data_IF_716315298153
#
_entry.id   IF_716315298153
#
_cell.length_a   1.000
_cell.length_b   1.000
_cell.length_c   1.000
_cell.angle_alpha   90.00
_cell.angle_beta   90.00
_cell.angle_gamma   90.00
#
_symmetry.space_group_name_H-M   'P 1'
#
loop_
_entity.id
_entity.type
_entity.pdbx_description
1 polymer ?
#
# COMPACT_ATOMS: atom_id res chain seq x y z
N UNK A 1 9.04 -28.43 27.79
CA UNK A 1 8.99 -27.50 26.56
C UNK A 1 9.78 -26.11 27.24
N UNK A 2 11.01 -26.48 26.16
CA UNK A 2 11.66 -24.99 26.29
C UNK A 2 11.40 -24.07 25.29
N UNK A 3 10.91 -22.84 26.02
CA UNK A 3 10.74 -22.22 25.09
C UNK A 3 11.98 -21.22 24.77
N UNK A 4 12.04 -21.55 23.27
CA UNK A 4 13.05 -20.55 22.54
C UNK A 4 12.56 -19.08 22.37
N UNK A 5 13.68 -18.17 23.28
CA UNK A 5 13.25 -16.76 22.99
C UNK A 5 14.25 -16.08 22.00
N UNK A 6 14.15 -15.59 20.95
CA UNK A 6 14.67 -15.18 19.96
C UNK A 6 14.28 -13.61 19.53
N UNK A 7 15.51 -12.84 19.61
CA UNK A 7 15.77 -11.46 19.62
C UNK A 7 16.03 -10.61 18.24
N UNK A 8 14.81 -10.07 17.82
CA UNK A 8 15.27 -9.66 16.56
C UNK A 8 15.64 -8.02 16.37
N UNK A 9 17.12 -8.28 16.24
CA UNK A 9 18.05 -6.91 16.71
C UNK A 9 18.28 -6.29 14.93
N UNK A 10 17.96 -7.08 14.27
CA UNK A 10 18.47 -6.43 13.10
C UNK A 10 17.35 -6.51 12.08
N UNK A 11 16.75 -5.83 11.57
CA UNK A 11 15.66 -6.19 9.93
C UNK A 11 16.61 -5.85 8.98
N UNK A 12 16.87 -6.26 7.72
CA UNK A 12 17.69 -6.06 6.41
C UNK A 12 16.73 -4.85 5.39
N UNK A 13 17.47 -3.87 5.21
CA UNK A 13 16.51 -2.90 4.12
C UNK A 13 16.13 -3.23 3.00
N UNK A 14 17.43 -4.58 2.70
CA UNK A 14 16.99 -4.31 0.98
C UNK A 14 16.06 -5.67 0.83
N UNK A 15 15.73 -6.83 2.01
CA UNK A 15 14.38 -7.52 1.82
C UNK A 15 13.49 -6.41 2.70
N UNK A 16 13.25 -5.97 3.12
CA UNK A 16 12.15 -5.01 3.72
C UNK A 16 11.83 -4.25 2.14
N UNK A 17 13.26 -3.51 1.30
CA UNK A 17 12.33 -2.98 -0.40
C UNK A 17 11.48 -3.84 -1.08
N UNK A 18 11.85 -5.50 -0.60
CA UNK A 18 11.87 -6.25 -1.76
C UNK A 18 10.57 -6.55 -1.51
N UNK A 19 9.99 -6.64 -0.12
CA UNK A 19 8.74 -7.49 0.58
C UNK A 19 7.85 -6.39 0.38
N UNK A 20 8.42 -4.62 0.68
CA UNK A 20 7.18 -3.56 0.56
C UNK A 20 6.94 -3.65 -0.92
N UNK A 21 7.75 -3.71 -1.45
CA UNK A 21 7.29 -3.55 -3.01
C UNK A 21 6.55 -4.19 -3.81
N UNK A 22 6.67 -5.67 -3.26
CA UNK A 22 5.88 -6.56 -3.76
C UNK A 22 4.11 -6.68 -3.46
N UNK A 23 4.08 -5.80 -1.83
CA UNK A 23 3.05 -5.59 -1.18
C UNK A 23 1.96 -4.31 -2.08
N UNK A 24 3.36 -3.35 -2.05
CA UNK A 24 2.68 -1.75 -2.82
C UNK A 24 2.21 -2.43 -4.30
N UNK A 25 2.77 -3.16 -5.04
CA UNK A 25 2.32 -3.76 -6.48
C UNK A 25 1.24 -4.45 -6.24
N UNK A 26 0.67 -5.59 -5.98
CA UNK A 26 -0.64 -6.38 -4.90
C UNK A 26 -1.58 -5.04 -4.73
N UNK A 27 -1.46 -3.97 -4.07
CA UNK A 27 -1.88 -3.25 -3.15
C UNK A 27 -2.60 -2.12 -4.28
N UNK A 28 -1.53 -1.59 -5.37
CA UNK A 28 -1.65 -0.39 -6.58
C UNK A 28 -2.84 -1.37 -7.25
N UNK A 29 -2.81 -2.92 -7.46
CA UNK A 29 -3.75 -3.44 -8.61
C UNK A 29 -5.19 -3.70 -7.56
N UNK A 30 -5.12 -4.26 -6.35
CA UNK A 30 -6.38 -4.23 -5.56
C UNK A 30 -7.05 -2.09 -5.38
N UNK A 31 -6.59 -1.54 -5.40
CA UNK A 31 -6.96 -0.21 -5.69
C UNK A 31 -7.28 -0.29 -7.03
N UNK A 32 -6.65 -0.32 -7.80
CA UNK A 32 -7.42 -0.29 -9.56
C UNK A 32 -8.37 -0.92 -9.66
N UNK A 33 -8.52 -2.19 -8.92
CA UNK A 33 -9.47 -2.85 -8.92
C UNK A 33 -11.12 -2.18 -7.97
N UNK A 34 -10.80 -1.60 -7.32
CA UNK A 34 -11.58 -0.66 -6.11
C UNK A 34 -12.01 0.47 -6.89
N UNK A 35 -10.94 1.10 -7.90
CA UNK A 35 -11.62 2.26 -8.72
C UNK A 35 -12.91 1.43 -9.76
N UNK A 36 -12.39 0.47 -10.50
CA UNK A 36 -13.13 0.33 -11.63
C UNK A 36 -14.37 -0.47 -11.04
N UNK A 37 -14.68 -0.94 -9.79
CA UNK A 37 -15.81 -1.35 -9.29
C UNK A 37 -16.59 -0.12 -8.87
N UNK A 38 -16.15 0.60 -8.24
CA UNK A 38 -16.71 2.43 -7.97
C UNK A 38 -16.69 3.24 -9.16
N UNK A 39 -16.51 3.13 -10.25
CA UNK A 39 -16.83 3.59 -11.43
C UNK A 39 -18.06 2.53 -12.00
N UNK A 40 -18.11 1.26 -12.45
CA UNK A 40 -19.36 0.99 -12.79
C UNK A 40 -20.17 0.75 -11.98
N UNK A 41 -20.43 1.12 -10.39
CA UNK A 41 -21.57 1.88 -9.81
C UNK A 41 -21.68 2.79 -10.02
N UNK A 42 -20.89 4.04 -10.30
CA UNK A 42 -21.23 5.30 -10.38
C UNK A 42 -21.84 5.32 -11.81
N UNK A 43 -21.61 4.39 -12.89
CA UNK A 43 -22.14 4.58 -14.07
C UNK A 43 -23.55 3.77 -14.28
N UNK A 44 -23.43 2.71 -13.37
CA UNK A 44 -25.09 2.09 -13.19
C UNK A 44 -26.06 2.68 -12.41
N UNK A 45 -25.90 4.07 -11.61
CA UNK A 45 -26.33 5.05 -10.74
C UNK A 45 -26.91 6.03 -11.78
N UNK A 46 -26.37 6.08 -12.95
CA UNK A 46 -26.50 7.07 -13.80
C UNK A 46 -26.24 8.21 -13.70
N UNK A 47 -25.57 8.81 -12.46
CA UNK A 47 -24.52 10.13 -11.37
C UNK A 47 -23.74 10.74 -12.60
N UNK A 48 -23.13 9.86 -13.87
CA UNK A 48 -22.17 10.33 -14.56
C UNK A 48 -22.60 11.76 -15.48
N UNK A 49 -23.67 11.12 -16.26
CA UNK A 49 -24.97 12.43 -16.85
C UNK A 49 -25.50 13.61 -15.89
N UNK A 50 -25.21 13.42 -14.67
CA UNK A 50 -25.76 14.56 -13.20
C UNK A 50 -24.26 15.33 -13.27
N UNK A 51 -23.59 14.72 -13.14
CA UNK A 51 -21.91 15.81 -13.16
C UNK A 51 -21.76 15.77 -14.19
N UNK A 52 -21.89 15.34 -15.81
CA UNK A 52 -21.33 16.22 -16.91
C UNK A 52 -22.79 17.55 -17.10
N UNK A 53 -23.70 17.67 -16.39
CA UNK A 53 -24.85 18.81 -16.57
C UNK A 53 -24.34 19.35 -15.57
N UNK A 54 -23.94 19.46 -14.48
CA UNK A 54 -22.93 20.50 -13.57
C UNK A 54 -21.84 20.66 -13.69
N UNK A 55 -21.23 20.33 -14.79
CA UNK A 55 -20.20 20.65 -15.10
C UNK A 55 -19.44 21.45 -16.52
N UNK A 56 -20.93 21.61 -17.23
CA UNK A 56 -20.89 22.66 -18.15
C UNK A 56 -21.17 21.55 -19.45
N UNK A 57 -21.35 20.39 -19.28
CA UNK A 57 -21.38 19.60 -20.82
C UNK A 57 -19.95 19.14 -21.32
N UNK A 58 -19.39 20.16 -21.42
CA UNK A 58 -17.89 19.63 -21.87
C UNK A 58 -16.68 19.45 -21.59
N UNK A 59 -16.85 19.35 -19.79
CA UNK A 59 -15.70 19.13 -19.03
C UNK A 59 -16.05 17.80 -18.72
N UNK A 60 -16.67 16.95 -19.28
CA UNK A 60 -16.15 15.24 -19.34
C UNK A 60 -15.31 14.79 -18.79
N UNK A 61 -15.30 14.28 -17.29
CA UNK A 61 -14.31 13.42 -16.85
C UNK A 61 -14.15 11.83 -17.65
N UNK A 62 -13.39 12.16 -18.85
CA UNK A 62 -13.62 11.20 -19.32
C UNK A 62 -12.98 9.54 -18.39
N UNK A 63 -13.46 8.99 -18.77
CA UNK A 63 -12.89 7.30 -18.55
C UNK A 63 -11.79 7.09 -18.17
N UNK A 64 -10.66 7.67 -19.02
CA UNK A 64 -9.34 7.71 -19.72
C UNK A 64 -8.55 8.65 -18.13
N UNK A 65 -9.18 9.35 -17.68
CA UNK A 65 -8.66 10.84 -17.30
C UNK A 65 -9.06 10.14 -16.02
N UNK A 66 -10.09 9.32 -15.35
CA UNK A 66 -10.51 9.40 -13.89
C UNK A 66 -9.38 7.86 -14.19
N UNK A 67 -9.05 7.23 -14.62
CA UNK A 67 -8.25 5.99 -14.62
C UNK A 67 -6.70 6.45 -14.40
N UNK A 68 -6.90 7.18 -15.48
CA UNK A 68 -5.43 7.75 -15.22
C UNK A 68 -4.86 8.60 -13.98
N UNK A 69 -5.72 9.64 -13.51
CA UNK A 69 -5.23 10.08 -12.34
C UNK A 69 -5.21 9.11 -10.93
N UNK A 70 -6.14 7.66 -10.98
CA UNK A 70 -6.11 7.16 -10.01
C UNK A 70 -4.85 6.16 -10.00
N UNK A 71 -4.70 5.89 -11.37
CA UNK A 71 -3.22 5.47 -11.26
C UNK A 71 -1.92 5.84 -10.95
N UNK A 72 -1.94 7.21 -11.41
CA UNK A 72 -0.80 8.10 -10.70
C UNK A 72 -1.19 8.11 -9.18
N UNK A 73 -2.34 8.20 -8.72
CA UNK A 73 -2.43 8.24 -7.10
C UNK A 73 -2.06 6.55 -6.32
N UNK A 74 -2.20 5.79 -7.40
CA UNK A 74 -1.98 4.53 -6.83
C UNK A 74 -0.55 4.11 -6.17
N UNK A 75 0.18 4.26 -7.93
CA UNK A 75 1.48 4.73 -8.07
C UNK A 75 2.43 5.11 -6.82
N UNK A 76 1.98 6.54 -6.84
CA UNK A 76 2.61 7.40 -5.88
C UNK A 76 2.39 6.90 -4.42
N UNK A 77 1.39 6.25 -4.25
CA UNK A 77 0.89 5.18 -2.66
C UNK A 77 1.96 4.28 -2.70
N UNK A 78 2.09 3.55 -3.57
CA UNK A 78 2.84 2.03 -3.68
C UNK A 78 4.05 2.46 -3.11
N UNK A 79 5.02 3.75 -4.00
CA UNK A 79 6.30 3.90 -4.03
C UNK A 79 6.63 4.91 -2.11
N UNK A 80 5.61 5.56 -2.22
CA UNK A 80 5.62 6.49 -0.61
C UNK A 80 5.75 4.67 0.61
N UNK A 81 5.08 4.26 0.76
CA UNK A 81 4.81 2.74 1.29
C UNK A 81 6.00 1.95 1.25
N UNK A 82 7.01 2.05 0.38
CA UNK A 82 7.84 1.21 -0.01
C UNK A 82 8.93 1.94 0.02
N UNK A 83 9.31 3.28 0.03
CA UNK A 83 10.14 4.02 1.08
C UNK A 83 9.71 4.05 2.81
N UNK A 84 8.83 4.73 2.83
CA UNK A 84 8.57 4.32 4.30
C UNK A 84 8.70 2.98 4.88
N UNK A 85 8.48 2.17 4.65
CA UNK A 85 8.82 0.70 4.77
C UNK A 85 10.74 0.51 5.13
N UNK A 86 11.18 0.80 3.75
CA UNK A 86 12.39 0.64 4.21
C UNK A 86 12.72 1.87 4.97
N UNK A 87 12.47 3.10 4.93
CA UNK A 87 13.03 3.67 5.67
C UNK A 87 13.11 3.43 7.31
N UNK A 88 11.62 3.03 7.48
CA UNK A 88 11.79 2.29 8.86
C UNK A 88 12.35 1.35 9.08
N UNK A 89 12.78 0.36 8.47
CA UNK A 89 13.71 -0.93 8.39
C UNK A 89 15.23 0.02 8.98
N UNK A 90 15.47 0.97 8.48
CA UNK A 90 16.69 1.81 9.40
C UNK A 90 16.17 2.46 10.13
N UNK A 91 15.11 2.84 10.61
CA UNK A 91 15.24 3.41 12.02
C UNK A 91 15.41 2.62 13.07
N UNK A 92 14.35 1.09 12.67
CA UNK A 92 14.13 0.22 14.09
C UNK A 92 15.49 -0.55 14.16
N UNK A 93 16.62 -0.55 13.15
CA UNK A 93 17.59 -1.05 13.32
C UNK A 93 18.74 -0.05 14.38
N UNK A 94 18.59 1.42 14.16
CA UNK A 94 19.08 2.67 14.69
C UNK A 94 18.72 2.41 16.24
N UNK A 95 17.29 2.34 16.62
CA UNK A 95 16.77 1.89 18.11
C UNK A 95 16.85 0.84 18.66
N UNK A 96 16.66 -0.62 18.19
CA UNK A 96 17.23 -1.83 18.16
C UNK A 96 18.68 -1.90 19.06
N UNK A 97 19.63 -1.49 18.48
CA UNK A 97 20.58 -1.02 19.02
C UNK A 97 20.96 -0.09 20.67
N UNK A 98 19.84 0.84 20.62
CA UNK A 98 19.53 1.34 21.92
C UNK A 98 18.58 0.70 23.11
N UNK A 99 17.99 -0.22 22.77
CA UNK A 99 17.05 -0.86 23.48
C UNK A 99 16.57 -2.32 23.46
N UNK A 100 17.73 -3.01 22.99
CA UNK A 100 17.75 -4.23 22.56
C UNK A 100 17.26 -5.42 21.44
N UNK A 101 15.97 -4.20 21.12
CA UNK A 101 15.37 -5.17 20.14
C UNK A 101 13.97 -5.79 20.74
N UNK A 102 13.42 -6.52 19.66
CA UNK A 102 11.98 -7.42 19.62
C UNK A 102 11.88 -8.46 19.49
N UNK A 103 11.95 -8.88 21.34
CA UNK A 103 12.06 -10.53 21.55
C UNK A 103 10.73 -11.08 21.31
N UNK A 104 10.75 -12.27 20.41
CA UNK A 104 10.14 -13.62 19.89
C UNK A 104 9.89 -14.49 20.52
N UNK A 105 8.97 -15.30 21.36
CA UNK A 105 8.61 -16.12 21.36
C UNK A 105 8.37 -17.14 20.90
N UNK A 106 8.83 -18.33 20.37
CA UNK A 106 8.68 -19.52 19.35
C UNK A 106 8.47 -20.55 20.45
N UNK A 107 6.87 -21.09 20.52
CA UNK A 107 6.37 -22.13 20.41
C UNK A 107 7.27 -23.57 19.31
N UNK A 108 7.57 -24.18 20.05
CA UNK A 108 7.68 -25.63 19.04
C UNK A 108 5.84 -26.36 18.31
N UNK A 109 6.82 -26.34 17.09
CA UNK A 109 5.40 -26.94 16.47
C UNK A 109 5.84 -28.78 16.53
N UNK A 110 5.13 -29.23 17.32
CA UNK A 110 5.41 -31.10 16.99
C UNK A 110 5.03 -31.28 15.74
#
# INVERSE_FOLDING_TARGET
MAHTQLLVRRISPWTTLRVSAAISVIGFLAWMVAVAVLYLLFEAMGYRDRFNDLLGGDAALGVGMIFALAAGIGVLWAVLVSALATLGAVVYNACSDLVGGVTITLDDVE
#
